data_IF_786640820169
#
_entry.id   IF_786640820169
#
_cell.length_a   1.000
_cell.length_b   1.000
_cell.length_c   1.000
_cell.angle_alpha   90.00
_cell.angle_beta   90.00
_cell.angle_gamma   90.00
#
_symmetry.space_group_name_H-M   'P 1'
#
loop_
_entity.id
_entity.type
_entity.pdbx_description
1 polymer ?
#
# COMPACT_ATOMS: atom_id res chain seq x y z
N UNK A 1 11.57 25.45 13.54
CA UNK A 1 10.73 25.52 13.26
C UNK A 1 10.78 24.23 13.36
N UNK A 2 9.77 23.99 13.17
CA UNK A 2 9.59 23.07 13.77
C UNK A 2 10.12 22.11 12.93
N UNK A 3 10.92 21.31 12.78
CA UNK A 3 11.18 20.48 11.88
C UNK A 3 10.26 19.35 11.56
N UNK A 4 9.63 19.40 10.41
CA UNK A 4 8.80 17.94 10.69
C UNK A 4 9.85 16.68 11.19
N UNK A 5 9.09 16.13 12.15
CA UNK A 5 9.98 14.90 12.87
C UNK A 5 9.65 14.41 11.98
N UNK A 6 10.97 13.22 11.22
CA UNK A 6 10.87 12.22 10.30
C UNK A 6 10.33 11.03 10.57
N UNK A 7 9.31 10.74 10.07
CA UNK A 7 8.52 9.65 10.71
C UNK A 7 8.96 8.23 10.50
N UNK A 8 8.76 7.56 11.68
CA UNK A 8 9.63 6.29 11.52
C UNK A 8 9.07 5.49 10.18
N UNK A 9 9.84 4.32 9.66
CA UNK A 9 8.93 3.21 9.12
C UNK A 9 7.56 3.00 9.36
N UNK A 10 7.30 2.57 10.07
CA UNK A 10 5.71 1.94 10.48
C UNK A 10 4.96 3.30 10.05
N UNK A 11 5.30 4.41 11.27
CA UNK A 11 4.17 5.43 11.03
C UNK A 11 4.35 6.33 9.58
N UNK A 12 5.15 5.62 8.62
CA UNK A 12 4.33 6.29 6.81
C UNK A 12 4.29 5.12 6.41
N UNK A 13 4.49 4.21 6.92
CA UNK A 13 3.92 2.49 5.88
C UNK A 13 1.78 3.29 6.15
N UNK A 14 1.71 3.01 8.22
CA UNK A 14 0.29 3.52 8.46
C UNK A 14 -0.03 4.68 7.59
N UNK A 15 0.58 5.78 7.78
CA UNK A 15 -0.29 7.21 6.75
C UNK A 15 -0.32 6.57 5.39
N UNK A 16 0.36 5.76 4.40
CA UNK A 16 -0.03 5.35 3.22
C UNK A 16 -1.33 4.34 3.42
N UNK A 17 -1.45 3.57 4.23
CA UNK A 17 -2.89 3.05 4.26
C UNK A 17 -3.87 3.60 4.55
N UNK A 18 -3.94 4.31 5.49
CA UNK A 18 -5.15 5.42 6.02
C UNK A 18 -5.43 6.52 4.40
N UNK A 19 -4.33 6.76 3.81
CA UNK A 19 -4.56 6.91 2.53
C UNK A 19 -5.00 6.90 1.56
N UNK A 20 -4.88 5.48 1.44
CA UNK A 20 -5.46 4.40 0.34
C UNK A 20 -6.80 4.15 0.55
N UNK A 21 -7.22 3.98 2.42
CA UNK A 21 -8.29 3.40 2.05
C UNK A 21 -9.32 4.81 1.95
N UNK A 22 -9.05 6.52 2.38
CA UNK A 22 -10.32 7.37 1.87
C UNK A 22 -9.83 7.35 0.01
N UNK A 23 -8.93 6.99 -0.49
CA UNK A 23 -9.49 7.01 -2.06
C UNK A 23 -10.52 5.76 -2.27
N UNK A 24 -10.74 5.00 -1.78
CA UNK A 24 -11.47 3.67 -1.81
C UNK A 24 -12.70 3.96 -1.13
N UNK A 25 -12.86 4.88 -0.31
CA UNK A 25 -13.77 5.18 0.71
C UNK A 25 -14.76 6.53 -0.78
N UNK A 26 -13.78 7.37 -1.37
CA UNK A 26 -13.99 8.27 -2.11
C UNK A 26 -14.54 7.79 -3.51
N UNK A 27 -14.04 6.63 -3.83
CA UNK A 27 -14.15 5.68 -5.40
C UNK A 27 -15.90 5.05 -4.75
N UNK A 28 -16.58 4.18 -3.72
CA UNK A 28 -17.96 4.19 -3.45
C UNK A 28 -18.52 5.43 -3.57
N UNK A 29 -18.22 6.19 -3.33
CA UNK A 29 -19.20 7.59 -3.34
C UNK A 29 -19.17 8.41 -4.58
N UNK A 30 -18.76 7.89 -5.22
CA UNK A 30 -18.04 8.39 -6.65
C UNK A 30 -19.06 8.24 -7.62
N UNK A 31 -19.67 8.96 -8.69
CA UNK A 31 -20.87 8.87 -9.46
C UNK A 31 -20.03 9.37 -11.02
N UNK A 32 -20.23 8.71 -11.82
CA UNK A 32 -19.96 8.74 -13.21
C UNK A 32 -18.69 8.30 -13.51
N UNK A 33 -18.61 7.34 -14.60
CA UNK A 33 -17.19 6.67 -15.05
C UNK A 33 -15.80 7.75 -15.48
N UNK A 34 -15.95 8.62 -15.69
CA UNK A 34 -14.76 9.52 -15.29
C UNK A 34 -13.92 9.83 -13.84
N UNK A 35 -14.97 10.06 -13.22
CA UNK A 35 -14.40 10.27 -11.75
C UNK A 35 -14.08 9.21 -11.00
N UNK A 36 -14.86 7.61 -11.05
CA UNK A 36 -14.05 6.42 -10.90
C UNK A 36 -12.92 5.94 -11.53
N UNK A 37 -13.06 6.47 -12.65
CA UNK A 37 -11.62 6.13 -13.38
C UNK A 37 -10.16 6.96 -13.13
N UNK A 38 -10.60 8.13 -12.98
CA UNK A 38 -9.41 9.00 -12.08
C UNK A 38 -9.38 8.26 -10.67
N UNK A 39 -10.05 8.22 -9.78
CA UNK A 39 -9.94 7.61 -8.95
C UNK A 39 -8.81 6.08 -8.38
N UNK A 40 -9.56 5.41 -9.73
CA UNK A 40 -9.03 4.05 -9.71
C UNK A 40 -7.81 4.10 -10.18
N UNK A 41 -6.77 4.93 -10.96
CA UNK A 41 -5.70 5.00 -11.47
C UNK A 41 -5.15 5.93 -10.12
N UNK A 42 -5.70 6.52 -9.53
CA UNK A 42 -4.86 6.95 -8.15
C UNK A 42 -4.71 5.88 -7.43
N UNK A 43 -5.52 5.07 -6.84
CA UNK A 43 -5.56 3.83 -6.12
C UNK A 43 -4.34 3.40 -6.44
N UNK A 44 -4.25 2.66 -7.83
CA UNK A 44 -3.60 2.33 -8.54
C UNK A 44 -1.96 2.18 -8.11
N UNK A 45 -2.07 3.98 -8.51
CA UNK A 45 -0.62 4.25 -8.51
C UNK A 45 -0.14 4.37 -6.63
N UNK A 46 -0.90 4.82 -5.80
CA UNK A 46 -0.71 5.26 -4.67
C UNK A 46 0.08 3.35 -3.85
N UNK A 47 -0.92 2.52 -4.75
CA UNK A 47 -0.38 1.32 -3.79
C UNK A 47 0.92 0.51 -4.33
N UNK A 48 1.17 1.09 -6.10
CA UNK A 48 1.85 0.16 -6.95
C UNK A 48 3.29 0.71 -6.15
N UNK A 49 3.50 1.97 -5.38
CA UNK A 49 4.47 2.71 -4.94
C UNK A 49 4.59 2.16 -3.29
N UNK A 50 3.51 2.03 -2.62
CA UNK A 50 3.34 1.46 -1.58
C UNK A 50 4.08 0.26 -1.79
N UNK A 51 4.01 -0.67 -2.51
CA UNK A 51 4.03 -1.92 -2.33
C UNK A 51 5.70 -1.94 -3.14
N UNK A 52 5.67 -1.41 -3.85
CA UNK A 52 8.03 -1.30 -4.05
C UNK A 52 8.74 -0.88 -2.74
N UNK A 53 8.07 0.03 -1.99
CA UNK A 53 8.80 0.49 -1.32
C UNK A 53 8.70 -0.24 -0.10
N UNK A 54 8.17 -1.16 0.03
CA UNK A 54 7.90 -2.23 0.92
C UNK A 54 8.93 -3.49 0.76
N UNK A 55 8.35 -3.70 -0.35
CA UNK A 55 9.56 -4.99 -1.11
C UNK A 55 10.81 -4.63 -1.57
N UNK A 56 11.22 -3.37 -1.55
CA UNK A 56 12.87 -2.83 -2.08
C UNK A 56 13.40 -2.86 -0.67
N UNK A 57 12.78 -2.44 0.43
CA UNK A 57 13.95 -1.79 1.43
C UNK A 57 13.14 -2.00 2.49
N UNK A 58 11.71 -1.95 3.05
CA UNK A 58 11.26 -2.95 3.95
C UNK A 58 11.39 -4.31 4.77
N UNK A 59 10.67 -4.55 3.64
CA UNK A 59 10.51 -6.33 3.81
C UNK A 59 11.95 -7.16 4.26
N UNK A 60 13.15 -6.26 3.29
CA UNK A 60 14.38 -7.17 3.01
C UNK A 60 14.99 -6.14 4.63
N UNK A 61 14.62 -5.24 5.40
CA UNK A 61 15.19 -4.98 6.67
C UNK A 61 14.62 -5.96 7.53
N UNK A 62 13.71 -5.99 7.11
CA UNK A 62 12.86 -7.07 8.19
C UNK A 62 13.21 -8.77 8.05
N UNK A 63 14.25 -8.82 7.07
CA UNK A 63 14.35 -10.06 6.76
C UNK A 63 15.34 -10.63 7.99
N UNK A 64 14.89 -12.08 8.60
CA UNK A 64 15.62 -12.87 9.50
C UNK A 64 15.30 -12.24 11.35
N UNK A 65 14.59 -10.77 11.00
CA UNK A 65 14.33 -10.58 12.20
C UNK A 65 12.88 -10.65 12.98
N UNK A 66 11.94 -10.72 11.79
CA UNK A 66 10.27 -11.35 12.18
C UNK A 66 10.22 -12.36 11.67
N UNK A 67 9.08 -13.30 11.79
CA UNK A 67 8.83 -14.50 11.77
C UNK A 67 8.98 -14.47 9.76
N UNK A 68 9.32 -15.38 9.17
CA UNK A 68 9.40 -15.50 7.71
C UNK A 68 7.89 -15.49 7.41
N UNK A 69 6.96 -16.13 7.85
CA UNK A 69 6.09 -17.02 7.09
C UNK A 69 4.90 -15.42 6.84
N UNK A 70 4.90 -14.36 7.68
CA UNK A 70 4.12 -13.04 7.61
C UNK A 70 4.89 -12.49 6.60
N UNK A 71 6.19 -12.27 6.34
CA UNK A 71 6.56 -11.71 5.07
C UNK A 71 6.38 -12.37 3.83
N UNK A 72 6.63 -13.64 3.43
CA UNK A 72 6.31 -14.57 2.56
C UNK A 72 4.87 -14.12 2.51
N UNK A 73 3.67 -14.39 3.33
CA UNK A 73 2.57 -13.72 2.98
C UNK A 73 2.04 -12.75 2.20
N UNK A 74 3.22 -11.75 2.72
CA UNK A 74 2.83 -10.30 2.69
C UNK A 74 2.94 -10.43 0.88
N UNK A 75 4.59 -10.81 0.48
CA UNK A 75 4.95 -10.90 -1.40
C UNK A 75 3.25 -11.10 -1.59
N UNK A 76 3.18 -12.31 -1.36
CA UNK A 76 1.59 -13.42 -2.17
C UNK A 76 0.33 -12.41 -2.10
N UNK A 77 0.42 -11.50 -1.02
CA UNK A 77 -0.69 -10.36 -1.44
C UNK A 77 -0.54 -9.37 -1.97
N UNK A 78 0.48 -8.98 -1.87
CA UNK A 78 0.89 -8.05 -2.93
C UNK A 78 0.64 -8.15 -4.42
N UNK A 79 1.59 -10.01 -4.68
CA UNK A 79 1.28 -10.47 -6.36
C UNK A 79 0.01 -10.55 -6.39
N UNK A 80 -1.05 -11.07 -5.62
CA UNK A 80 -2.15 -10.74 -6.46
C UNK A 80 -2.48 -9.51 -6.51
N UNK A 81 -2.62 -8.61 -5.38
CA UNK A 81 -3.31 -7.20 -5.52
C UNK A 81 -2.80 -6.59 -7.00
N UNK A 82 -1.13 -7.17 -7.52
CA UNK A 82 -0.52 -6.41 -8.53
C UNK A 82 -1.27 -6.69 -9.77
N UNK A 83 -2.12 -7.89 -9.77
CA UNK A 83 -2.36 -8.65 -10.85
C UNK A 83 -3.71 -8.09 -11.15
N UNK A 84 -4.49 -7.50 -9.95
CA UNK A 84 -5.87 -7.34 -10.13
C UNK A 84 -5.89 -5.87 -10.53
N UNK A 85 -4.96 -5.12 -9.71
CA UNK A 85 -4.52 -3.76 -10.58
C UNK A 85 -4.19 -3.35 -12.09
N UNK A 86 -3.66 -4.44 -12.59
CA UNK A 86 -3.12 -4.43 -14.03
C UNK A 86 -4.82 -4.80 -14.60
N UNK A 87 -5.38 -5.53 -14.22
CA UNK A 87 -6.77 -5.46 -15.10
C UNK A 87 -7.38 -4.03 -14.80
N UNK A 88 -7.74 -3.63 -13.82
CA UNK A 88 -8.36 -2.05 -13.47
C UNK A 88 -7.90 -1.35 -14.09
N UNK A 89 -6.29 -1.18 -14.62
CA UNK A 89 -5.91 -0.43 -15.44
C UNK A 89 -5.74 -0.44 -16.75
N UNK A 90 -6.22 -1.93 -16.90
CA UNK A 90 -6.64 -1.96 -18.59
C UNK A 90 -7.88 -1.62 -18.77
N UNK A 91 -8.77 -1.66 -17.78
CA UNK A 91 -10.01 -1.49 -18.39
C UNK A 91 -10.69 0.44 -18.12
N UNK A 92 -12.22 0.21 -18.31
CA UNK A 92 -12.16 1.74 -17.75
C UNK A 92 -13.72 1.30 -17.74
N UNK A 93 -13.83 2.71 -16.79
CA UNK A 93 -15.81 2.50 -16.19
C UNK A 93 -16.65 2.44 -17.21
N UNK A 94 -16.93 2.52 -18.80
CA UNK A 94 -17.02 2.87 -19.27
C UNK A 94 -17.74 1.60 -20.22
N UNK A 95 -16.64 0.53 -20.30
CA UNK A 95 -16.50 -0.45 -21.12
C UNK A 95 -16.76 -1.71 -20.36
N UNK A 96 -16.08 -1.43 -19.47
CA UNK A 96 -15.82 -2.57 -18.37
C UNK A 96 -16.93 -2.76 -17.36
N UNK A 97 -17.60 -3.95 -17.46
CA UNK A 97 -19.02 -4.17 -16.74
C UNK A 97 -18.65 -4.50 -15.37
N UNK A 98 -16.92 -5.14 -15.56
CA UNK A 98 -16.85 -5.72 -14.13
C UNK A 98 -15.70 -4.92 -13.30
N UNK A 99 -15.38 -3.49 -13.67
CA UNK A 99 -14.54 -2.35 -13.12
C UNK A 99 -14.79 -2.19 -11.56
N UNK A 100 -16.32 -1.91 -11.43
CA UNK A 100 -16.59 -1.50 -9.96
C UNK A 100 -16.36 -2.76 -8.71
N UNK A 101 -16.42 -3.93 -9.58
CA UNK A 101 -16.36 -5.12 -8.49
C UNK A 101 -14.71 -5.56 -8.69
N UNK A 102 -14.07 -5.66 -9.52
CA UNK A 102 -12.70 -5.34 -9.55
C UNK A 102 -11.80 -4.38 -8.20
N UNK A 103 -12.51 -3.20 -8.20
CA UNK A 103 -12.08 -1.73 -7.78
C UNK A 103 -12.61 -2.69 -5.46
N UNK A 104 -13.17 -2.89 -5.70
CA UNK A 104 -13.97 -3.60 -4.72
C UNK A 104 -13.29 -4.84 -3.77
N UNK A 105 -13.06 -5.66 -4.83
CA UNK A 105 -12.34 -7.35 -4.76
C UNK A 105 -10.70 -6.10 -4.01
N UNK A 106 -10.43 -5.94 -4.73
CA UNK A 106 -8.56 -5.02 -4.52
C UNK A 106 -9.00 -4.17 -3.49
N UNK A 107 -10.43 -3.28 -2.71
CA UNK A 107 -10.35 -3.13 -1.45
C UNK A 107 -10.18 -3.89 -0.40
N UNK A 108 -10.87 -5.22 -0.73
CA UNK A 108 -11.06 -6.24 0.58
C UNK A 108 -9.50 -6.80 0.46
N UNK A 109 -9.16 -6.97 -0.85
CA UNK A 109 -7.65 -7.55 -0.34
C UNK A 109 -6.71 -6.33 0.66
N UNK A 110 -6.61 -5.74 0.07
CA UNK A 110 -5.96 -4.51 0.52
C UNK A 110 -6.45 -4.09 2.55
N UNK A 111 -7.63 -4.00 2.24
CA UNK A 111 -7.92 -4.16 3.78
C UNK A 111 -7.68 -5.40 4.71
N UNK A 112 -7.64 -6.05 3.99
CA UNK A 112 -7.21 -7.56 4.85
C UNK A 112 -5.40 -8.06 5.06
N UNK A 113 -5.11 -7.39 4.04
CA UNK A 113 -3.39 -6.70 3.85
C UNK A 113 -2.72 -6.30 5.01
N UNK A 114 -3.80 -4.83 5.29
CA UNK A 114 -3.41 -3.81 6.34
C UNK A 114 -3.50 -4.57 7.51
N UNK A 115 -4.69 -4.77 7.48
CA UNK A 115 -5.34 -5.08 8.79
C UNK A 115 -3.96 -6.72 9.70
N UNK A 116 -3.33 -7.01 8.69
CA UNK A 116 -2.18 -8.10 9.28
C UNK A 116 -1.31 -7.17 9.42
N UNK A 117 -0.68 -6.91 8.48
CA UNK A 117 0.50 -5.72 8.61
C UNK A 117 0.50 -5.15 9.82
N UNK A 118 -0.63 -4.39 10.00
CA UNK A 118 -0.67 -3.37 11.82
C UNK A 118 -1.17 -4.30 12.74
N UNK A 119 -1.72 -5.58 12.81
CA UNK A 119 -1.76 -6.32 14.01
C UNK A 119 -1.02 -7.43 14.15
N UNK A 120 0.06 -7.78 13.14
CA UNK A 120 1.03 -9.23 13.32
C UNK A 120 1.70 -8.28 13.05
N UNK A 121 2.77 -7.75 11.75
CA UNK A 121 4.09 -7.73 11.46
C UNK A 121 4.47 -6.19 12.39
N UNK A 122 4.25 -5.49 12.45
CA UNK A 122 4.16 -4.14 12.81
C UNK A 122 4.93 -4.19 14.60
N UNK A 123 4.05 -5.10 15.00
CA UNK A 123 4.53 -5.30 16.28
C UNK A 123 5.42 -5.88 16.67
N UNK A 124 6.13 -7.07 15.65
CA UNK A 124 6.96 -7.75 15.84
C UNK A 124 8.84 -6.91 15.40
N UNK A 125 7.71 -6.12 14.20
CA UNK A 125 8.98 -5.15 13.64
C UNK A 125 9.45 -3.97 14.73
N UNK A 126 8.71 -3.55 16.04
CA UNK A 126 9.18 -2.94 16.87
C UNK A 126 9.99 -3.63 17.58
N UNK A 127 9.58 -4.77 18.20
CA UNK A 127 10.07 -5.43 18.73
C UNK A 127 11.64 -5.88 18.71
N UNK A 128 11.89 -5.80 16.89
CA UNK A 128 13.00 -6.22 16.32
C UNK A 128 14.22 -5.17 16.75
N UNK A 129 15.55 -5.42 16.25
CA UNK A 129 16.44 -4.62 16.44
C UNK A 129 16.63 -4.12 14.59
N UNK A 130 15.93 -3.19 14.83
CA UNK A 130 15.97 -2.21 13.39
C UNK A 130 15.59 -1.26 13.78
N UNK A 131 16.89 -0.27 13.16
CA UNK A 131 16.70 1.50 12.94
C UNK A 131 15.67 1.83 12.32
N UNK A 132 14.18 2.49 12.63
CA UNK A 132 12.70 2.53 11.98
C UNK A 132 12.84 3.62 11.63
N UNK A 133 13.85 4.70 12.42
CA UNK A 133 13.74 6.55 12.01
C UNK A 133 14.57 6.14 10.73
N UNK A 134 15.65 5.42 10.90
CA UNK A 134 16.76 5.22 9.24
C UNK A 134 15.78 4.77 8.65
N UNK A 135 15.25 3.67 9.04
CA UNK A 135 14.60 3.24 7.69
C UNK A 135 13.65 4.15 6.86
N UNK A 136 12.76 4.66 7.84
CA UNK A 136 11.74 5.70 7.64
C UNK A 136 12.38 6.63 6.65
N UNK A 137 13.34 6.94 6.66
CA UNK A 137 14.32 8.14 5.94
C UNK A 137 14.16 7.63 4.42
N UNK A 138 14.44 6.21 4.40
CA UNK A 138 15.02 5.62 3.32
C UNK A 138 13.99 5.18 2.38
N UNK A 139 12.58 5.07 3.17
CA UNK A 139 10.97 4.43 2.91
C UNK A 139 10.57 6.28 2.39
N UNK A 140 11.07 6.91 2.59
CA UNK A 140 10.43 8.43 2.51
C UNK A 140 10.95 9.18 1.11
N UNK A 141 12.29 8.59 0.68
CA UNK A 141 13.08 9.22 -0.09
C UNK A 141 13.00 8.61 -1.68
N UNK A 142 12.48 7.07 -0.87
CA UNK A 142 12.21 6.24 -2.37
C UNK A 142 10.63 6.64 -3.29
N UNK A 143 10.01 7.09 -1.95
CA UNK A 143 8.49 7.08 -2.24
C UNK A 143 8.62 8.51 -3.10
N UNK A 144 9.23 9.46 -3.00
CA UNK A 144 9.39 10.91 -3.65
C UNK A 144 10.00 10.41 -5.11
N UNK A 145 10.73 9.63 -4.51
CA UNK A 145 11.58 9.55 -6.61
C UNK A 145 10.58 8.98 -6.95
N UNK A 146 9.75 7.70 -6.44
CA UNK A 146 8.50 7.12 -7.62
C UNK A 146 7.20 7.81 -7.65
N UNK A 147 7.34 8.96 -6.85
CA UNK A 147 5.82 9.89 -6.91
C UNK A 147 6.59 11.21 -7.79
N UNK A 148 7.69 11.31 -8.30
CA UNK A 148 7.59 11.97 -9.08
C UNK A 148 7.82 11.86 -10.92
#
# INVERSE_FOLDING_TARGET
MAESKSQDAIALLKEDHRAVEKLFEEFESAKGAGRKEKLARQICLELSVHTKIEEEIFYPACDGKVEEDLLKEAFVEHDSAKLLMAEIEAGNGQSDDFFDAKVQVLSEQIEHHVEEEEKELFPEVRKADIDLAALGKQLAQRKKELMS
#
